data_IF_933354016232
#
_entry.id   IF_933354016232
#
_cell.length_a   1.000
_cell.length_b   1.000
_cell.length_c   1.000
_cell.angle_alpha   90.00
_cell.angle_beta   90.00
_cell.angle_gamma   90.00
#
_symmetry.space_group_name_H-M   'P 1'
#
loop_
_entity.id
_entity.type
_entity.pdbx_description
1 polymer ?
#
# COMPACT_ATOMS: atom_id res chain seq x y z
N UNK A 1 8.64 -18.99 0.43
CA UNK A 1 8.09 -18.61 -1.00
C UNK A 1 9.44 -17.90 -1.59
N UNK A 2 10.29 -18.25 -2.14
CA UNK A 2 11.47 -17.23 -2.75
C UNK A 2 11.39 -17.05 -4.19
N UNK A 3 10.78 -15.71 -4.35
CA UNK A 3 10.22 -15.18 -5.94
C UNK A 3 11.74 -14.22 -6.28
N UNK A 4 12.37 -14.58 -6.70
CA UNK A 4 13.79 -13.46 -7.68
C UNK A 4 12.96 -11.71 -7.04
N UNK A 5 13.96 -11.13 -6.19
CA UNK A 5 13.61 -9.79 -6.80
C UNK A 5 13.10 -8.98 -7.91
N UNK A 6 14.07 -9.06 -9.14
CA UNK A 6 13.77 -9.08 -10.34
C UNK A 6 12.08 -9.22 -10.95
N UNK A 7 11.57 -10.47 -10.69
CA UNK A 7 9.96 -10.56 -10.63
C UNK A 7 9.03 -9.92 -9.81
N UNK A 8 9.36 -9.25 -9.07
CA UNK A 8 8.81 -8.66 -7.90
C UNK A 8 8.42 -6.92 -8.42
N UNK A 9 10.01 -6.80 -9.36
CA UNK A 9 10.03 -5.56 -9.58
C UNK A 9 8.90 -5.48 -11.29
N UNK A 10 9.16 -6.65 -11.71
CA UNK A 10 8.11 -6.86 -13.01
C UNK A 10 6.32 -6.66 -12.37
N UNK A 11 6.41 -7.49 -11.22
CA UNK A 11 4.85 -7.73 -10.86
C UNK A 11 4.34 -6.77 -10.47
N UNK A 12 5.54 -5.53 -9.62
CA UNK A 12 5.02 -4.31 -8.93
C UNK A 12 4.67 -3.22 -9.46
N UNK A 13 4.82 -3.21 -10.73
CA UNK A 13 5.91 -2.53 -12.28
C UNK A 13 6.28 -1.12 -11.65
N UNK A 14 7.50 -1.36 -10.59
CA UNK A 14 8.60 -0.57 -10.40
C UNK A 14 9.99 -0.95 -10.35
N UNK A 15 10.71 -0.04 -10.23
CA UNK A 15 12.50 -0.03 -10.43
C UNK A 15 12.59 -0.10 -9.20
N UNK A 16 14.44 -0.67 -9.20
CA UNK A 16 15.20 -0.23 -8.42
C UNK A 16 15.25 0.87 -7.72
N UNK A 17 14.92 1.93 -8.25
CA UNK A 17 15.42 3.31 -7.95
C UNK A 17 13.97 3.57 -7.23
N UNK A 18 13.07 3.11 -7.27
CA UNK A 18 11.48 3.07 -6.66
C UNK A 18 10.41 3.69 -7.67
N UNK A 19 9.24 4.11 -7.14
CA UNK A 19 8.10 4.73 -8.45
C UNK A 19 8.48 6.03 -8.24
N UNK A 20 8.31 6.98 -9.56
CA UNK A 20 7.98 8.19 -9.60
C UNK A 20 6.91 8.98 -9.05
N UNK A 21 7.37 9.89 -8.55
CA UNK A 21 5.67 10.62 -8.16
C UNK A 21 4.46 10.65 -9.28
N UNK A 22 4.46 10.42 -10.31
CA UNK A 22 3.74 9.89 -10.88
C UNK A 22 2.85 8.63 -11.20
N UNK A 23 3.72 7.82 -11.10
CA UNK A 23 2.83 6.57 -10.73
C UNK A 23 2.88 6.24 -9.74
N UNK A 24 3.12 6.90 -8.59
CA UNK A 24 2.84 6.31 -6.78
C UNK A 24 1.48 7.46 -6.71
N UNK A 25 1.35 8.31 -7.35
CA UNK A 25 -0.21 9.05 -7.62
C UNK A 25 -0.94 8.67 -8.27
N UNK A 26 -1.23 7.88 -9.54
CA UNK A 26 -1.81 7.31 -10.18
C UNK A 26 -1.88 5.76 -9.53
N UNK A 27 -1.43 5.25 -8.94
CA UNK A 27 -1.61 4.08 -7.52
C UNK A 27 -2.35 4.37 -6.83
N UNK A 28 -2.25 5.61 -6.21
CA UNK A 28 -2.96 5.70 -4.90
C UNK A 28 -4.33 6.81 -5.41
N UNK A 29 -4.31 6.38 -6.38
CA UNK A 29 -5.79 6.70 -7.22
C UNK A 29 -7.02 5.60 -7.31
N UNK A 30 -5.72 4.30 -7.47
CA UNK A 30 -6.35 3.06 -8.29
C UNK A 30 -6.92 2.26 -6.69
N UNK A 31 -5.83 2.46 -6.06
CA UNK A 31 -6.13 1.27 -5.03
C UNK A 31 -6.36 2.03 -3.66
N UNK A 32 -6.08 3.21 -3.26
CA UNK A 32 -6.55 4.09 -2.34
C UNK A 32 -5.68 4.34 -1.44
N UNK A 33 -5.71 5.39 -0.27
CA UNK A 33 -4.05 5.16 0.20
C UNK A 33 -4.17 3.73 1.47
N UNK A 34 -3.38 3.07 1.75
CA UNK A 34 -3.49 1.98 2.89
C UNK A 34 -2.93 2.39 3.87
N UNK A 35 -4.33 3.13 4.69
CA UNK A 35 -4.15 3.44 6.07
C UNK A 35 -5.05 2.55 6.47
N UNK A 36 -4.52 1.93 7.48
CA UNK A 36 -5.42 0.41 8.58
C UNK A 36 -6.42 2.19 9.45
N UNK A 37 -7.85 1.67 8.71
CA UNK A 37 -9.12 2.20 9.13
C UNK A 37 -8.91 1.63 11.13
N UNK A 38 -8.93 2.43 11.67
CA UNK A 38 -8.68 2.41 13.17
C UNK A 38 -10.38 1.75 13.72
N UNK A 39 -10.33 0.78 14.02
CA UNK A 39 -11.53 0.32 14.62
C UNK A 39 -11.91 0.89 15.34
N UNK A 40 -12.86 1.76 15.75
CA UNK A 40 -13.51 2.35 16.83
C UNK A 40 -13.74 1.58 17.34
N UNK A 41 -12.87 1.03 18.79
CA UNK A 41 -13.58 0.33 20.33
C UNK A 41 -15.01 1.37 20.40
N UNK A 42 -16.13 0.81 20.35
CA UNK A 42 -17.46 0.89 21.10
C UNK A 42 -16.97 0.50 22.28
N UNK A 43 -16.25 1.45 23.09
CA UNK A 43 -16.23 1.37 24.80
C UNK A 43 -17.37 1.86 24.70
N UNK A 44 -18.61 0.87 25.68
CA UNK A 44 -19.40 1.54 26.22
C UNK A 44 -19.08 2.13 26.99
N UNK A 45 -20.20 3.57 27.33
CA UNK A 45 -20.01 4.59 28.28
C UNK A 45 -20.22 3.66 29.63
N UNK A 46 -19.14 3.88 30.71
CA UNK A 46 -18.98 3.66 31.77
C UNK A 46 -20.05 4.05 32.49
N UNK A 47 -21.05 3.66 33.47
CA UNK A 47 -22.18 4.03 34.43
C UNK A 47 -21.18 5.56 34.91
#
# INVERSE_FOLDING_TARGET
ENIPIEEVFENLRCTKEGLSTQDATERLEIFGQNKLEEKKAIAPPCP
#
